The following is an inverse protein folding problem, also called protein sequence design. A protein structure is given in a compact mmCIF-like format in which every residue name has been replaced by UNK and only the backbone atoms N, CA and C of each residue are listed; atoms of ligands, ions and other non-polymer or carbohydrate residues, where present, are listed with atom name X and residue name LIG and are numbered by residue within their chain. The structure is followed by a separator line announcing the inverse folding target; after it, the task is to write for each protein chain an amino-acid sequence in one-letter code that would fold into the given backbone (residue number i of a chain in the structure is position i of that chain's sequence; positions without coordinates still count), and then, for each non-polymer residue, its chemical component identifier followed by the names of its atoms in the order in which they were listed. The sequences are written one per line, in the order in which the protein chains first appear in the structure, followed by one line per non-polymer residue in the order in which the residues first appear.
data_IF_461536427788
#
_entry.id   IF_461536427788
#
_cell.length_a   1.000
_cell.length_b   1.000
_cell.length_c   1.000
_cell.angle_alpha   90.00
_cell.angle_beta   90.00
_cell.angle_gamma   90.00
#
_symmetry.space_group_name_H-M   'P 1'
#
loop_
_entity.id
_entity.type
_entity.pdbx_description
1 polymer ?
#
# COMPACT_ATOMS: atom_id res chain seq x y z
N UNK A 1 12.65 13.22 -10.39
CA UNK A 1 10.97 12.59 -10.12
C UNK A 1 10.50 11.63 -10.30
N UNK A 2 10.20 10.24 -9.63
CA UNK A 2 9.41 9.48 -10.61
C UNK A 2 8.60 9.35 -10.43
N UNK A 3 7.23 9.63 -11.57
CA UNK A 3 5.97 9.54 -11.40
C UNK A 3 5.03 7.89 -11.19
N UNK A 4 4.31 8.02 -10.40
CA UNK A 4 4.00 6.51 -9.80
C UNK A 4 2.74 6.62 -10.23
N UNK A 5 1.57 6.14 -11.30
CA UNK A 5 0.08 6.31 -11.30
C UNK A 5 -0.18 5.18 -10.11
N UNK A 6 -1.24 5.64 -9.30
CA UNK A 6 -1.68 4.87 -8.25
C UNK A 6 -3.12 4.39 -8.29
N UNK A 7 -3.78 3.32 -8.02
CA UNK A 7 -5.29 2.88 -8.07
C UNK A 7 -5.53 2.20 -6.64
N UNK A 8 -6.61 2.45 -5.62
CA UNK A 8 -6.75 2.30 -4.91
C UNK A 8 -8.58 1.98 -4.23
N UNK A 9 -8.67 1.27 -3.56
CA UNK A 9 -10.48 0.65 -3.64
C UNK A 9 -11.18 1.73 -3.21
N UNK A 10 -10.48 2.22 -1.70
CA UNK A 10 -11.01 3.21 -1.07
C UNK A 10 -9.77 4.58 -0.52
N UNK A 11 -10.67 5.00 0.56
CA UNK A 11 -9.43 6.05 1.30
C UNK A 11 -8.28 5.54 2.34
N UNK A 12 -8.95 4.02 2.84
CA UNK A 12 -8.21 3.29 3.72
C UNK A 12 -6.85 3.04 2.88
N UNK A 13 -7.08 2.46 1.93
CA UNK A 13 -5.82 2.28 0.73
C UNK A 13 -5.21 3.25 0.20
N UNK A 14 -5.65 4.51 0.56
CA UNK A 14 -4.93 5.58 -0.24
C UNK A 14 -3.84 6.05 1.19
N UNK A 15 -4.19 6.28 2.01
CA UNK A 15 -3.46 6.61 3.04
C UNK A 15 -2.25 5.85 3.37
N UNK A 16 -2.49 4.79 3.80
CA UNK A 16 -1.37 3.61 3.98
C UNK A 16 -0.44 3.00 2.95
N UNK A 17 -1.27 2.94 1.81
CA UNK A 17 -0.01 2.94 0.55
C UNK A 17 0.32 3.85 0.26
N UNK A 18 -0.13 5.25 -0.06
CA UNK A 18 1.12 6.67 -0.18
C UNK A 18 1.79 6.85 0.98
N UNK A 19 1.88 6.23 2.16
CA UNK A 19 2.49 7.21 3.47
C UNK A 19 3.80 5.57 3.24
N UNK A 20 3.51 4.42 2.78
CA UNK A 20 4.20 3.51 2.55
C UNK A 20 5.28 3.64 1.25
N UNK A 21 5.00 3.60 0.33
CA UNK A 21 5.27 4.02 -0.90
C UNK A 21 6.51 5.62 -0.81
N UNK A 22 5.86 6.32 -0.06
CA UNK A 22 7.01 7.58 0.39
C UNK A 22 7.93 7.34 1.40
N UNK A 23 7.86 6.32 2.29
CA UNK A 23 8.67 5.93 3.44
C UNK A 23 9.56 4.94 2.60
N UNK A 24 9.28 4.60 2.12
CA UNK A 24 10.38 3.26 1.46
C UNK A 24 11.32 4.28 0.49
N UNK A 25 10.38 5.13 -0.23
CA UNK A 25 11.43 5.95 -1.14
C UNK A 25 12.59 6.61 -0.80
N UNK A 26 12.73 7.31 0.42
CA UNK A 26 13.01 7.93 1.83
C UNK A 26 14.31 6.90 1.54
N UNK A 27 13.84 5.50 1.84
CA UNK A 27 15.25 4.73 2.11
C UNK A 27 16.25 4.59 1.32
N UNK A 28 15.89 4.89 0.16
CA UNK A 28 16.77 4.72 -1.16
C UNK A 28 16.74 5.98 -2.17
N UNK A 29 16.68 7.13 -1.03
CA UNK A 29 17.14 9.12 -1.97
C UNK A 29 16.23 8.93 -3.25
N UNK A 30 15.01 8.34 -3.29
CA UNK A 30 14.07 8.59 -4.64
C UNK A 30 12.96 9.71 -3.87
N UNK A 31 13.16 10.59 -4.97
CA UNK A 31 12.16 11.80 -5.48
C UNK A 31 10.90 10.81 -5.97
N UNK A 32 9.58 10.49 -5.31
CA UNK A 32 8.64 10.23 -6.10
C UNK A 32 7.42 11.27 -6.14
N UNK A 33 6.36 11.12 -6.99
CA UNK A 33 4.92 11.80 -7.43
C UNK A 33 4.12 10.47 -7.33
N UNK A 34 3.25 11.02 -6.39
CA UNK A 34 2.10 9.95 -5.72
C UNK A 34 0.94 10.69 -7.41
N UNK A 35 0.24 10.24 -8.00
CA UNK A 35 -0.23 10.23 -8.92
C UNK A 35 -1.89 9.50 -8.96
N UNK A 36 -3.04 9.82 -7.78
CA UNK A 36 -3.63 9.28 -7.88
C UNK A 36 -4.59 9.17 -9.10
N UNK A 37 -4.87 8.05 -9.30
CA UNK A 37 -5.99 7.87 -10.82
C UNK A 37 -7.00 7.43 -10.51
N UNK A 38 -7.14 6.81 -9.52
CA UNK A 38 -8.40 6.03 -8.91
C UNK A 38 -8.37 5.54 -7.48
N UNK A 39 -8.97 6.27 -6.26
CA UNK A 39 -9.00 5.74 -5.12
C UNK A 39 -10.37 5.70 -3.70
N UNK A 40 -11.39 5.50 -4.62
CA UNK A 40 -12.80 5.73 -4.34
C UNK A 40 -14.01 4.71 -5.28
N UNK A 41 -14.41 3.80 -4.90
CA UNK A 41 -15.66 3.03 -5.20
C UNK A 41 -15.39 1.92 -5.39
N UNK A 42 -14.31 1.20 -4.73
CA UNK A 42 -14.04 -0.44 -4.10
C UNK A 42 -13.35 -0.94 -5.31
N UNK A 43 -13.46 -2.74 -5.35
CA UNK A 43 -12.81 -3.60 -6.04
C UNK A 43 -12.78 -3.23 -7.63
N UNK A 44 -14.56 -3.74 -7.69
CA UNK A 44 -14.49 -3.61 -9.41
C UNK A 44 -14.53 -1.96 -10.16
N UNK A 45 -14.73 -1.19 -9.18
CA UNK A 45 -14.33 0.31 -9.97
C UNK A 45 -13.04 -0.30 -10.66
N UNK A 46 -11.78 0.12 -9.11
CA UNK A 46 -10.34 -0.33 -9.26
C UNK A 46 -9.99 -0.61 -10.26
N UNK A 47 -10.65 -2.31 -10.84
CA UNK A 47 -10.33 -3.19 -11.91
C UNK A 47 -11.01 -1.97 -13.16
N UNK A 48 -11.78 -1.99 -13.15
CA UNK A 48 -12.04 -0.93 -14.84
C UNK A 48 -11.30 -0.03 -14.99
N UNK A 49 -11.22 0.83 -14.33
CA UNK A 49 -9.66 2.30 -13.97
C UNK A 49 -9.07 2.09 -14.49
N UNK A 50 -7.81 0.61 -14.15
CA UNK A 50 -6.54 0.08 -14.28
C UNK A 50 -6.62 -0.44 -15.75
N UNK A 51 -7.48 -1.03 -15.63
CA UNK A 51 -7.73 -1.98 -17.25
C UNK A 51 -7.88 -0.68 -18.14
N UNK A 52 -8.50 0.45 -17.99
CA UNK A 52 -8.86 1.63 -18.53
C UNK A 52 -7.51 2.16 -19.29
N UNK A 53 -6.46 2.56 -17.87
CA UNK A 53 -5.55 3.32 -18.17
C UNK A 53 -4.43 2.64 -18.75
N UNK A 54 -4.63 0.93 -18.50
CA UNK A 54 -3.42 0.48 -19.13
C UNK A 54 -3.12 0.52 -21.06
N UNK A 55 -4.96 0.45 -21.05
CA UNK A 55 -5.28 0.40 -22.41
C UNK A 55 -5.20 1.91 -22.67
N UNK A 56 -4.90 2.45 -22.65
CA UNK A 56 -4.79 3.97 -23.00
C UNK A 56 -3.12 3.89 -23.02
N UNK A 57 -2.26 3.86 -22.21
CA UNK A 57 -1.44 3.75 -21.79
C UNK A 57 -0.30 2.84 -23.36
N UNK A 58 -1.35 1.87 -23.73
CA UNK A 58 -0.88 0.87 -24.98
C UNK A 58 -0.92 1.77 -26.38
N UNK A 59 -1.92 2.84 -26.14
CA UNK A 59 -2.78 3.34 -27.38
C UNK A 59 -2.31 4.94 -27.85
N UNK A 60 -2.07 5.62 -26.99
CA UNK A 60 -1.11 6.74 -26.89
C UNK A 60 0.11 7.39 -26.82
N UNK A 61 0.70 7.89 -27.20
CA UNK A 61 1.98 8.69 -27.06
C UNK A 61 2.25 9.50 -25.89
N UNK A 62 1.07 9.53 -24.54
CA UNK A 62 1.36 10.43 -23.72
C UNK A 62 2.35 9.51 -22.91
N UNK A 63 2.88 10.40 -21.96
CA UNK A 63 4.06 10.27 -20.99
C UNK A 63 3.61 9.18 -19.92
N UNK A 64 4.80 7.69 -20.24
CA UNK A 64 4.41 7.20 -19.51
C UNK A 64 4.67 7.08 -17.91
N UNK A 65 4.12 6.91 -16.97
CA UNK A 65 4.72 6.42 -15.29
C UNK A 65 5.43 5.99 -15.43
N UNK A 66 6.63 6.36 -14.64
CA UNK A 66 7.88 5.35 -14.08
C UNK A 66 7.13 3.41 -13.52
N UNK A 67 5.88 3.67 -12.89
CA UNK A 67 5.80 2.58 -12.09
C UNK A 67 4.20 2.60 -12.17
N UNK A 68 3.64 1.33 -11.80
CA UNK A 68 2.04 1.79 -11.44
C UNK A 68 1.51 0.56 -9.83
N UNK A 69 0.85 1.33 -9.34
CA UNK A 69 0.52 0.52 -7.85
C UNK A 69 -1.11 0.41 -8.01
N UNK A 70 -1.81 -0.79 -7.85
CA UNK A 70 -2.56 -1.06 -7.63
C UNK A 70 -3.35 -1.39 -6.31
N UNK A 71 -3.95 -1.03 -5.33
CA UNK A 71 -4.23 -1.09 -3.93
C UNK A 71 -5.43 -1.99 -3.71
N UNK A 72 -5.35 -3.36 -3.37
CA UNK A 72 -6.99 -4.19 -3.24
C UNK A 72 -7.03 -4.97 -2.00
N UNK A 73 -7.93 -5.47 -1.28
CA UNK A 73 -8.08 -6.08 -0.17
C UNK A 73 -7.63 -7.51 -0.75
N UNK A 74 -7.47 -8.63 -0.66
CA UNK A 74 -7.62 -9.75 -0.37
C UNK A 74 -8.76 -10.58 -0.13
N UNK A 75 -9.26 -10.11 0.97
CA UNK A 75 -10.72 -10.25 1.81
C UNK A 75 -10.64 -11.65 1.74
N UNK A 76 -11.96 -12.52 1.15
CA UNK A 76 -11.64 -14.02 1.47
C UNK A 76 -11.33 -14.98 0.90
N UNK A 77 -10.60 -13.97 -0.58
CA UNK A 77 -10.20 -14.51 -1.74
C UNK A 77 -8.31 -15.12 -1.44
N UNK A 78 -7.81 -14.56 -0.67
CA UNK A 78 -6.28 -14.81 -0.23
C UNK A 78 -5.52 -13.54 -1.47
N UNK A 79 -3.84 -13.98 -1.34
CA UNK A 79 -3.27 -12.99 -1.84
C UNK A 79 -2.98 -13.81 -3.22
N UNK A 80 -2.78 -15.15 -3.51
CA UNK A 80 -2.32 -15.40 -4.46
C UNK A 80 -3.33 -15.47 -5.78
N UNK A 81 -4.97 -15.77 -4.93
CA UNK A 81 -5.77 -15.32 -6.11
C UNK A 81 -6.25 -13.64 -6.42
N UNK A 82 -6.21 -13.26 -5.51
CA UNK A 82 -6.35 -12.04 -5.90
C UNK A 82 -5.09 -11.26 -7.17
N UNK A 83 -4.04 -11.52 -7.04
CA UNK A 83 -2.69 -10.87 -7.90
C UNK A 83 -3.17 -11.68 -9.41
N UNK A 84 -3.98 -12.68 -9.70
CA UNK A 84 -4.25 -12.91 -10.86
C UNK A 84 -5.59 -12.04 -11.33
N UNK A 85 -5.95 -11.61 -10.38
CA UNK A 85 -6.87 -10.64 -11.33
C UNK A 85 -6.33 -9.13 -11.49
N UNK A 86 -5.08 -8.96 -11.49
CA UNK A 86 -4.46 -7.62 -12.19
C UNK A 86 -3.28 -8.19 -12.71
N UNK A 87 -3.51 -8.22 -13.93
CA UNK A 87 -1.57 -8.51 -14.70
C UNK A 87 -2.22 -7.72 -15.93
N UNK A 88 -0.86 -6.73 -16.10
CA UNK A 88 -0.78 -5.98 -16.89
C UNK A 88 0.31 -6.54 -18.14
N UNK A 89 0.25 -6.64 -19.18
CA UNK A 89 1.19 -6.42 -20.48
C UNK A 89 2.68 -5.91 -20.50
N UNK A 90 3.29 -7.29 -20.73
CA UNK A 90 4.81 -6.87 -20.25
C UNK A 90 5.70 -5.26 -21.18
N UNK A 91 4.70 -4.91 -21.61
CA UNK A 91 5.10 -3.68 -22.94
C UNK A 91 4.73 -2.49 -22.03
N UNK A 92 4.01 -2.58 -20.67
CA UNK A 92 3.60 -1.44 -19.82
C UNK A 92 4.95 -0.94 -18.37
N UNK A 93 4.33 -0.03 -18.33
CA UNK A 93 5.28 0.38 -16.85
C UNK A 93 5.77 -0.59 -15.67
N UNK A 94 6.56 -1.19 -14.91
CA UNK A 94 6.21 -2.24 -13.92
C UNK A 94 4.72 -1.90 -13.07
N UNK A 95 4.06 -3.26 -12.98
CA UNK A 95 3.01 -2.94 -12.26
C UNK A 95 3.39 -4.04 -10.85
N UNK A 96 2.99 -2.64 -9.52
CA UNK A 96 3.14 -3.44 -8.55
C UNK A 96 1.18 -3.65 -7.69
N UNK A 97 1.53 -4.98 -6.99
CA UNK A 97 -0.37 -4.70 -6.27
C UNK A 97 0.33 -4.87 -4.83
N UNK A 98 0.00 -3.92 -4.09
CA UNK A 98 -0.57 -4.44 -2.88
C UNK A 98 -1.74 -5.14 -2.39
N UNK A 99 -1.31 -6.11 -2.00
CA UNK A 99 -2.78 -6.84 -1.52
C UNK A 99 -2.81 -7.19 -0.39
N UNK A 100 -3.11 -6.06 0.75
CA UNK A 100 -3.58 -6.63 1.95
C UNK A 100 -4.19 -7.76 2.34
N UNK A 101 -3.27 -8.96 3.21
CA UNK A 101 -3.99 -10.00 2.85
C UNK A 101 -5.35 -10.03 5.04
N UNK A 102 -6.08 -10.32 5.28
CA UNK A 102 -6.94 -10.08 4.40
C UNK A 102 -7.46 -8.57 4.23
N UNK A 103 -7.13 -7.42 4.72
CA UNK A 103 -7.84 -6.15 4.75
C UNK A 103 -6.37 -5.43 5.51
N UNK A 104 -6.22 -3.96 4.78
CA UNK A 104 -5.21 -2.73 4.73
C UNK A 104 -5.41 -2.48 6.22
N UNK A 105 -6.59 -2.21 7.17
CA UNK A 105 -6.70 -2.18 9.05
C UNK A 105 -5.65 -3.16 9.49
N UNK A 106 -5.62 -4.12 8.66
CA UNK A 106 -4.50 -5.30 9.63
C UNK A 106 -3.09 -5.18 9.53
N UNK A 107 -2.47 -4.07 8.43
CA UNK A 107 -1.02 -4.07 8.30
C UNK A 107 -1.07 -2.73 9.30
N UNK A 108 -1.75 -1.97 9.81
CA UNK A 108 -1.50 -0.98 10.91
C UNK A 108 -1.68 -1.33 12.38
N UNK A 109 -2.21 -2.40 12.27
CA UNK A 109 -1.99 -3.40 13.60
C UNK A 109 -0.75 -4.45 14.04
N UNK A 110 -0.55 -4.82 12.85
CA UNK A 110 1.24 -5.45 13.09
C UNK A 110 2.28 -5.15 13.42
N UNK A 111 2.47 -3.69 14.21
CA UNK A 111 3.37 -3.26 14.73
C UNK A 111 3.09 -3.05 16.23
N UNK A 112 2.74 -2.80 17.06
CA UNK A 112 2.18 -2.90 18.67
C UNK A 112 3.40 -1.50 18.98
N UNK A 113 5.02 -1.51 18.52
CA UNK A 113 5.72 -0.38 18.72
C UNK A 113 5.40 0.72 17.87
N UNK A 114 4.88 0.62 16.71
CA UNK A 114 4.49 2.42 15.95
C UNK A 114 3.12 2.53 16.79
N UNK A 115 2.15 1.47 16.94
CA UNK A 115 1.34 1.66 18.10
C UNK A 115 1.39 2.59 19.46
N UNK A 116 2.55 2.05 20.03
CA UNK A 116 2.97 2.87 21.02
C UNK A 116 3.13 4.22 21.09
N UNK A 117 4.41 4.35 19.39
CA UNK A 117 4.90 5.77 19.46
C UNK A 117 3.83 6.94 19.08
N UNK A 118 2.54 6.46 18.28
CA UNK A 118 1.43 7.04 18.02
C UNK A 118 0.65 7.41 19.36
N UNK A 119 0.48 6.67 20.11
CA UNK A 119 -0.51 6.89 21.14
C UNK A 119 0.06 6.39 22.64
N UNK A 120 1.10 6.12 23.04
CA UNK A 120 1.94 6.03 23.88
C UNK A 120 1.44 4.49 24.66
N UNK A 121 0.77 3.92 24.34
CA UNK A 121 0.75 2.48 24.46
C UNK A 121 0.33 1.57 23.21
N UNK A 122 0.66 0.52 23.27
CA UNK A 122 0.92 -0.35 22.17
C UNK A 122 -0.16 -1.51 22.11
N UNK A 123 -0.32 -2.23 21.04
CA UNK A 123 -1.77 -2.87 20.22
C UNK A 123 -0.67 -4.30 20.39
N UNK A 124 -1.67 -5.59 20.50
CA UNK A 124 -1.32 -6.73 20.17
C UNK A 124 -1.89 -7.16 18.64
N UNK A 125 -0.44 -7.28 18.06
CA UNK A 125 -0.84 -8.00 16.77
C UNK A 125 -1.99 -8.74 16.40
N UNK A 126 -2.71 -9.03 15.48
CA UNK A 126 -4.25 -9.68 15.13
C UNK A 126 -3.56 -10.90 14.40
N UNK A 127 -4.61 -11.86 14.65
CA UNK A 127 -4.25 -13.00 13.76
C UNK A 127 -4.65 -12.73 12.51
N UNK A 128 -4.37 -13.87 11.50
CA UNK A 128 -5.10 -13.83 10.19
C UNK A 128 -6.22 -14.09 9.36
N UNK A 129 -7.71 -14.00 9.78
CA UNK A 129 -8.93 -14.33 9.89
C UNK A 129 -9.58 -13.07 8.70
N UNK A 130 -10.30 -14.33 7.87
CA UNK A 130 -11.04 -13.02 6.95
C UNK A 130 -12.36 -12.63 8.01
N UNK A 131 -12.03 -11.73 8.04
CA UNK A 131 -13.80 -10.38 8.43
C UNK A 131 -13.44 -9.72 8.47
N UNK A 132 -14.25 -8.68 7.38
CA UNK A 132 -13.73 -7.12 6.93
C UNK A 132 -14.27 -6.46 8.34
N UNK A 133 -15.10 -6.87 9.34
CA UNK A 133 -15.90 -5.88 10.13
C UNK A 133 -14.65 -6.02 11.49
N UNK A 134 -14.26 -7.11 11.77
CA UNK A 134 -12.47 -7.37 12.22
C UNK A 134 -11.84 -6.28 12.74
N UNK A 135 -11.26 -6.28 11.62
CA UNK A 135 -10.18 -5.70 11.36
C UNK A 135 -10.06 -3.90 12.10
N UNK A 136 -11.24 -3.53 11.40
CA UNK A 136 -11.97 -1.93 11.33
C UNK A 136 -12.26 -2.15 12.63
N UNK A 137 -12.81 -3.09 13.63
CA UNK A 137 -13.59 -2.39 14.89
C UNK A 137 -12.00 -3.04 15.88
N UNK A 138 -11.09 -4.05 15.29
CA UNK A 138 -9.59 -3.62 16.29
C UNK A 138 -9.00 -2.76 16.09
N UNK A 139 -8.85 -1.29 15.06
CA UNK A 139 -8.02 -0.47 14.95
C UNK A 139 -9.07 0.26 15.89
N UNK A 140 -10.09 0.82 15.69
CA UNK A 140 -11.15 1.38 16.07
C UNK A 140 -10.89 1.33 17.85
N UNK A 141 -10.74 0.06 18.18
CA UNK A 141 -10.84 -0.23 19.88
C UNK A 141 -9.45 -0.19 20.23
N UNK A 142 -8.31 -0.90 19.44
CA UNK A 142 -6.75 -0.36 20.08
C UNK A 142 -6.76 1.34 20.09
N UNK A 143 -7.26 2.05 19.52
CA UNK A 143 -7.40 3.43 19.83
C UNK A 143 -8.09 4.49 21.13
N UNK A 144 -9.32 3.65 20.97
CA UNK A 144 -10.34 4.31 21.99
C UNK A 144 -9.29 3.41 23.44
N UNK A 145 -9.07 2.28 23.58
CA UNK A 145 -8.38 1.95 24.47
C UNK A 145 -7.09 2.97 25.04
N UNK A 146 -6.45 3.80 24.25
CA UNK A 146 -5.43 4.79 24.20
C UNK A 146 -6.22 6.15 24.89
N UNK A 147 -7.86 6.22 25.46
CA UNK A 147 -7.97 7.58 25.75
C UNK A 147 -8.37 8.34 24.56
N UNK A 148 -7.89 7.60 23.21
CA UNK A 148 -8.20 8.42 21.97
C UNK A 148 -9.38 8.29 21.14
N UNK A 149 -10.60 9.05 20.64
CA UNK A 149 -11.99 8.79 20.48
C UNK A 149 -11.64 9.13 18.71
N UNK A 150 -11.48 7.88 17.89
CA UNK A 150 -11.01 8.02 16.29
C UNK A 150 -12.74 8.65 15.80
N UNK A 151 -12.63 9.49 15.12
CA UNK A 151 -13.50 10.18 14.62
C UNK A 151 -14.06 9.61 13.21
N UNK A 152 -12.91 9.09 12.14
CA UNK A 152 -13.19 8.32 11.33
C UNK A 152 -12.93 7.11 11.09
N UNK A 153 -13.01 6.31 12.11
CA UNK A 153 -12.63 4.84 12.01
C UNK A 153 -11.12 4.25 12.48
N UNK A 154 -10.50 5.21 12.76
CA UNK A 154 -8.96 5.00 12.97
C UNK A 154 -7.92 5.36 12.05
N UNK A 155 -8.89 5.10 10.57
CA UNK A 155 -8.07 5.57 9.59
C UNK A 155 -7.15 6.83 9.40
N UNK A 156 -7.76 7.68 9.95
CA UNK A 156 -6.97 9.37 10.19
C UNK A 156 -5.63 9.62 10.99
N UNK A 157 -5.09 8.12 11.54
CA UNK A 157 -4.11 8.23 12.16
C UNK A 157 -2.92 7.09 10.90
N UNK A 158 -3.22 6.73 9.90
CA UNK A 158 -2.68 6.03 8.99
C UNK A 158 -1.20 6.03 8.58
N UNK A 159 -1.22 7.20 8.14
CA UNK A 159 0.13 8.09 8.05
C UNK A 159 1.25 8.00 8.96
N UNK A 160 0.65 8.58 10.36
CA UNK A 160 1.46 8.60 11.38
C UNK A 160 2.03 6.90 11.98
N UNK A 161 1.41 6.14 11.81
CA UNK A 161 1.24 4.81 12.14
C UNK A 161 2.64 4.41 11.09
N UNK A 162 2.32 4.62 9.93
CA UNK A 162 3.32 4.11 8.86
C UNK A 162 4.48 4.55 8.81
N UNK A 163 3.96 5.72 9.37
CA UNK A 163 5.95 6.36 9.72
C UNK A 163 6.40 5.96 10.99
N UNK A 164 5.96 5.30 11.81
CA UNK A 164 6.57 5.02 13.01
C UNK A 164 6.29 2.98 12.59
N UNK A 165 6.21 2.65 11.49
CA UNK A 165 6.06 1.26 11.67
C UNK A 165 7.40 0.52 10.97
N UNK A 166 7.66 0.05 11.81
CA UNK A 166 9.37 -0.94 11.42
C UNK A 166 8.97 -1.70 10.33
N UNK A 167 9.04 -1.82 9.01
CA UNK A 167 8.82 -2.59 7.77
C UNK A 167 9.58 -3.74 7.95
N UNK A 168 10.54 -3.58 8.34
CA UNK A 168 10.98 -5.35 8.28
C UNK A 168 10.50 -6.03 9.38
N UNK A 169 10.14 -5.72 10.52
CA UNK A 169 9.01 -6.66 11.88
C UNK A 169 8.23 -6.87 10.71
N UNK A 170 7.41 -5.97 10.57
CA UNK A 170 5.83 -6.41 10.06
C UNK A 170 6.02 -7.55 8.67
N UNK A 171 7.26 -6.99 8.26
CA UNK A 171 7.15 -8.08 6.95
C UNK A 171 8.09 -9.56 7.00
N UNK A 172 8.28 -9.54 8.46
CA UNK A 172 8.29 -11.11 8.93
C UNK A 172 7.33 -11.82 9.17
N UNK A 173 6.08 -10.58 10.04
CA UNK A 173 5.18 -11.02 10.70
C UNK A 173 3.71 -11.35 9.58
N UNK A 174 3.70 -10.35 8.24
CA UNK A 174 2.53 -10.56 7.10
C UNK A 174 3.25 -10.85 6.06
N UNK A 175 3.19 -12.08 5.39
CA UNK A 175 3.67 -12.35 3.94
C UNK A 175 3.17 -11.21 2.53
N UNK A 176 1.75 -10.89 3.16
CA UNK A 176 0.97 -9.81 1.80
C UNK A 176 1.81 -8.36 1.60
N UNK A 177 1.70 -8.20 3.38
CA UNK A 177 2.97 -6.64 3.20
C UNK A 177 4.19 -7.13 3.02
N UNK A 178 5.01 -7.82 3.58
CA UNK A 178 6.23 -8.05 3.13
C UNK A 178 6.52 -8.60 1.14
N UNK A 179 5.46 -8.92 0.50
CA UNK A 179 5.31 -9.07 -0.67
C UNK A 179 5.34 -7.55 -1.56
N UNK A 180 4.85 -6.94 -1.05
CA UNK A 180 4.90 -5.49 -1.68
C UNK A 180 5.78 -4.34 -1.37
N UNK A 181 6.38 -4.52 0.00
CA UNK A 181 7.48 -3.66 0.10
C UNK A 181 8.96 -4.31 -0.37
N UNK A 182 9.26 -5.80 -0.82
CA UNK A 182 10.35 -6.29 -1.18
C UNK A 182 9.79 -5.72 -3.22
N UNK A 183 8.76 -5.95 -3.35
CA UNK A 183 8.82 -5.46 -4.82
C UNK A 183 8.86 -3.89 -5.11
N UNK A 184 8.40 -2.76 -4.35
CA UNK A 184 9.08 -1.63 -4.39
C UNK A 184 10.29 -1.27 -3.93
N UNK A 185 10.85 -2.19 -3.21
CA UNK A 185 12.26 -1.91 -2.85
C UNK A 185 13.13 -2.34 -4.07
N UNK A 186 13.08 -3.34 -4.72
CA UNK A 186 13.35 -3.85 -5.97
C UNK A 186 13.40 -2.87 -7.02
N UNK A 187 12.00 -2.46 -7.34
CA UNK A 187 12.11 -1.03 -8.31
C UNK A 187 13.00 -0.04 -7.98
N UNK A 188 12.61 0.43 -6.91
CA UNK A 188 13.67 1.63 -6.18
C UNK A 188 15.05 1.23 -6.10
N UNK A 189 15.73 0.16 -6.06
CA UNK A 189 17.00 0.04 -6.57
C UNK A 189 17.37 0.09 -8.04
N UNK A 190 16.67 -0.73 -8.72
CA UNK A 190 16.65 -0.39 -9.87
C UNK A 190 16.84 1.18 -10.32
N UNK A 191 16.06 1.91 -10.08
CA UNK A 191 16.00 3.11 -10.40
C UNK A 191 17.21 3.91 -10.00
N UNK A 192 17.74 3.34 -8.85
CA UNK A 192 19.00 4.11 -8.17
C UNK A 192 19.93 4.10 -8.79
N UNK A 193 20.24 2.58 -9.37
CA UNK A 193 21.38 1.87 -10.20
C UNK A 193 21.16 2.55 -11.44
N UNK A 194 20.10 2.90 -12.09
CA UNK A 194 19.86 3.64 -13.59
C UNK A 194 20.53 5.20 -13.83
N UNK A 195 20.03 6.22 -12.39
CA UNK A 195 20.51 7.27 -12.02
C UNK A 195 21.92 7.09 -11.61
N UNK A 196 23.05 6.19 -11.52
CA UNK A 196 24.02 6.03 -11.61
C UNK A 196 24.75 5.98 -12.70
N UNK A 197 24.28 5.28 -13.20
CA UNK A 197 24.83 4.97 -14.67
C UNK A 197 24.83 6.22 -15.74
N UNK A 198 23.75 6.57 -15.70
CA UNK A 198 23.41 7.94 -16.30
C UNK A 198 24.00 9.15 -16.05
N UNK A 199 25.01 9.24 -14.97
CA UNK A 199 26.16 10.31 -14.72
C UNK A 199 27.39 10.15 -14.77
N UNK A 200 27.62 8.85 -15.75
CA UNK A 200 28.92 8.66 -16.48
C UNK A 200 28.79 9.02 -17.70
#
# INVERSE_FOLDING_TARGET
MREIALFAEDFAHQLVIGALVSKIAVEFNIEVRLDWRSAVGGYGRVITEVNNYMRDLIRQENPRPDLIVVATDANCKGLNDRMKEIIGPEELPPLIRAVPDPHIERWLLLDGSAFKAVFGVGCDAPDQKCDRRRYKQRLIEAIRNTGTIPRLGGIEYAEDLVQHININRVARLDRSFRRFVEALRNTYLEWKLQSRTASL
#
